data_IF_943460402869
#
_entry.id   IF_943460402869
#
_cell.length_a   1.000
_cell.length_b   1.000
_cell.length_c   1.000
_cell.angle_alpha   90.00
_cell.angle_beta   90.00
_cell.angle_gamma   90.00
#
_symmetry.space_group_name_H-M   'P 1'
#
loop_
_entity.id
_entity.type
_entity.pdbx_description
1 polymer ?
#
# COMPACT_ATOMS: atom_id res chain seq x y z
N UNK A 1 8.85 13.60 9.94
CA UNK A 1 10.07 12.85 8.70
C UNK A 1 9.73 12.67 8.01
N UNK A 2 10.53 12.45 7.16
CA UNK A 2 10.16 11.90 5.73
C UNK A 2 9.95 10.51 5.88
N UNK A 3 8.76 9.86 5.23
CA UNK A 3 8.45 8.31 4.98
C UNK A 3 7.93 7.60 3.98
N UNK A 4 8.09 6.76 3.71
CA UNK A 4 7.16 5.89 2.56
C UNK A 4 5.87 5.92 3.07
N UNK A 5 4.84 5.99 2.85
CA UNK A 5 3.46 5.93 2.60
C UNK A 5 2.73 5.23 1.75
N UNK A 6 1.87 3.96 1.79
CA UNK A 6 1.28 3.54 1.28
C UNK A 6 -0.77 3.57 2.12
N UNK A 7 -1.03 4.28 1.10
CA UNK A 7 -2.99 4.12 1.67
C UNK A 7 -3.52 3.16 0.75
N UNK A 8 -3.91 2.23 1.10
CA UNK A 8 -5.52 1.51 0.74
C UNK A 8 -6.97 1.76 1.09
N UNK A 9 -7.07 1.51 0.04
CA UNK A 9 -8.92 2.37 0.43
C UNK A 9 -9.76 0.85 0.33
N UNK A 10 -10.64 0.39 1.19
CA UNK A 10 -11.40 -1.07 0.24
C UNK A 10 -12.80 -0.47 -0.28
N UNK A 11 -12.92 -0.55 -1.63
CA UNK A 11 -13.97 -0.08 -2.44
C UNK A 11 -15.26 -0.86 -2.42
N UNK A 12 -16.33 -0.03 -1.80
CA UNK A 12 -17.64 -0.60 -1.83
C UNK A 12 -17.89 -0.97 -0.30
N UNK A 13 -17.03 -0.81 0.51
CA UNK A 13 -16.98 -1.59 1.83
C UNK A 13 -18.25 -1.37 2.70
N UNK A 14 -19.40 0.23 2.77
CA UNK A 14 -20.23 -0.17 2.87
C UNK A 14 -21.27 -1.10 3.04
N UNK A 15 -21.35 -0.64 1.38
CA UNK A 15 -22.46 -1.81 0.33
C UNK A 15 -22.19 -3.45 1.30
N UNK A 16 -20.49 -3.54 1.89
CA UNK A 16 -20.36 -5.22 1.83
C UNK A 16 -20.91 -5.25 3.67
N UNK A 17 -20.35 -4.26 4.40
CA UNK A 17 -21.09 -3.99 5.43
C UNK A 17 -22.75 -4.44 5.49
N UNK A 18 -23.29 -3.74 4.39
CA UNK A 18 -25.06 -3.64 4.48
C UNK A 18 -25.22 -4.97 4.13
N UNK A 19 -24.56 -6.05 2.99
CA UNK A 19 -24.69 -6.88 3.08
C UNK A 19 -24.77 -8.37 3.04
N UNK A 20 -23.43 -8.14 3.91
CA UNK A 20 -22.84 -9.75 4.38
C UNK A 20 -23.06 -9.04 5.88
N UNK A 21 -23.02 -10.61 6.61
CA UNK A 21 -22.77 -10.59 8.30
C UNK A 21 -21.81 -10.20 8.78
N UNK A 22 -21.89 -9.52 10.06
CA UNK A 22 -21.05 -9.34 10.89
C UNK A 22 -19.86 -9.82 10.99
N UNK A 23 -19.87 -11.08 11.04
CA UNK A 23 -18.77 -12.20 11.40
C UNK A 23 -18.21 -12.47 10.21
N UNK A 24 -19.16 -12.76 9.05
CA UNK A 24 -18.28 -12.97 8.14
C UNK A 24 -17.09 -11.81 6.93
N UNK A 25 -17.53 -10.06 7.66
CA UNK A 25 -16.72 -9.12 7.39
C UNK A 25 -15.67 -9.31 8.34
N UNK A 26 -15.73 -9.48 9.69
CA UNK A 26 -14.40 -10.17 10.59
C UNK A 26 -13.59 -10.90 10.07
N UNK A 27 -14.15 -11.90 9.61
CA UNK A 27 -13.45 -12.90 9.05
C UNK A 27 -12.33 -12.50 7.93
N UNK A 28 -13.38 -11.98 7.10
CA UNK A 28 -12.57 -11.36 5.40
C UNK A 28 -11.44 -10.20 6.32
N UNK A 29 -11.95 -9.31 7.01
CA UNK A 29 -10.62 -8.31 7.48
C UNK A 29 -9.72 -9.12 8.30
N UNK A 30 -10.09 -9.83 9.21
CA UNK A 30 -9.14 -10.58 10.03
C UNK A 30 -8.14 -11.31 9.14
N UNK A 31 -8.30 -12.36 8.15
CA UNK A 31 -7.91 -12.74 7.42
C UNK A 31 -6.89 -11.98 6.53
N UNK A 32 -7.25 -10.80 5.80
CA UNK A 32 -6.47 -10.08 5.67
C UNK A 32 -5.31 -9.01 6.56
N UNK A 33 -5.57 -8.97 7.33
CA UNK A 33 -4.66 -8.51 8.46
C UNK A 33 -3.66 -9.22 9.20
N UNK A 34 -3.79 -10.58 9.13
CA UNK A 34 -3.05 -11.91 9.33
C UNK A 34 -1.81 -12.12 8.26
N UNK A 35 -2.20 -11.62 7.05
CA UNK A 35 -1.47 -11.94 5.86
C UNK A 35 -0.99 -10.69 5.52
N UNK A 36 -0.54 -9.70 6.29
CA UNK A 36 0.30 -8.36 6.94
C UNK A 36 1.70 -9.13 7.84
N UNK A 37 1.41 -10.08 8.92
CA UNK A 37 2.39 -11.07 9.22
C UNK A 37 2.97 -11.93 8.33
N UNK A 38 2.39 -12.49 7.38
CA UNK A 38 3.00 -13.50 6.39
C UNK A 38 3.76 -12.42 5.78
N UNK A 39 3.04 -11.59 4.77
CA UNK A 39 4.02 -10.39 3.86
C UNK A 39 5.09 -9.51 4.42
N UNK A 40 5.43 -9.60 5.71
CA UNK A 40 6.46 -9.10 7.16
C UNK A 40 7.09 -10.05 6.92
N UNK A 41 7.09 -11.59 6.77
CA UNK A 41 7.47 -12.70 7.07
C UNK A 41 8.30 -13.61 6.12
N UNK A 42 7.18 -13.30 4.74
CA UNK A 42 7.35 -13.70 3.41
C UNK A 42 8.50 -13.40 2.54
N UNK A 43 8.72 -12.20 2.59
CA UNK A 43 10.07 -11.87 2.08
C UNK A 43 10.70 -12.91 2.35
N UNK A 44 11.45 -13.74 3.14
CA UNK A 44 12.49 -13.91 3.60
C UNK A 44 12.08 -15.42 2.67
N UNK A 45 11.28 -15.78 2.37
CA UNK A 45 10.60 -17.48 1.76
C UNK A 45 10.86 -17.46 0.13
N UNK A 46 10.64 -16.22 -0.30
CA UNK A 46 10.66 -15.90 -2.12
C UNK A 46 11.88 -15.41 -2.60
N UNK A 47 13.24 -16.11 -2.02
CA UNK A 47 14.47 -15.85 -2.49
C UNK A 47 15.18 -13.86 -2.64
N UNK A 48 13.84 -13.24 -1.92
CA UNK A 48 14.09 -11.91 -1.75
C UNK A 48 15.21 -11.76 -0.35
N UNK A 49 15.69 -11.44 -0.25
CA UNK A 49 16.82 -11.23 1.09
C UNK A 49 15.73 -10.82 2.10
N UNK A 50 16.42 -12.03 3.43
CA UNK A 50 15.40 -11.99 4.74
C UNK A 50 15.93 -10.10 5.35
N UNK A 51 15.34 -8.90 5.09
CA UNK A 51 15.21 -8.08 5.52
C UNK A 51 15.08 -8.11 7.05
N UNK A 52 16.50 -8.22 7.52
CA UNK A 52 16.56 -8.39 9.12
C UNK A 52 16.21 -7.17 9.99
N UNK A 53 15.05 -6.20 9.17
CA UNK A 53 14.96 -4.90 9.45
C UNK A 53 13.22 -4.96 10.15
N UNK A 54 13.09 -4.08 10.64
CA UNK A 54 11.52 -3.77 11.60
C UNK A 54 10.42 -3.43 9.98
N UNK A 55 9.43 -4.04 9.89
CA UNK A 55 8.54 -4.23 8.85
C UNK A 55 7.82 -2.78 9.10
N UNK A 56 7.31 -2.43 8.03
CA UNK A 56 6.60 -0.65 8.60
C UNK A 56 5.46 -1.31 9.09
N UNK A 57 5.57 -0.18 9.86
CA UNK A 57 4.00 0.08 10.47
C UNK A 57 2.90 0.33 9.69
N UNK A 58 2.03 -0.61 9.78
CA UNK A 58 0.53 -1.41 9.20
C UNK A 58 -0.53 -1.02 10.54
N UNK A 59 -1.39 -0.42 10.23
CA UNK A 59 -2.61 0.07 10.83
C UNK A 59 -3.84 0.04 10.00
N UNK A 60 -4.81 0.19 10.91
CA UNK A 60 -6.10 0.33 9.87
C UNK A 60 -7.18 1.08 10.19
N UNK A 61 -7.84 1.75 9.83
CA UNK A 61 -9.04 2.56 10.42
C UNK A 61 -10.32 2.40 9.62
N UNK A 62 -11.48 1.58 9.63
CA UNK A 62 -12.53 1.23 9.18
C UNK A 62 -11.73 0.45 8.24
N UNK A 63 -12.27 0.87 6.81
CA UNK A 63 -12.20 0.32 5.30
C UNK A 63 -10.88 0.41 4.95
N UNK A 64 -10.07 1.45 5.43
CA UNK A 64 -8.71 2.28 5.13
C UNK A 64 -7.83 1.66 5.69
N UNK A 65 -6.75 0.65 4.92
CA UNK A 65 -5.63 0.50 5.37
C UNK A 65 -3.91 1.32 5.27
N UNK A 66 -3.42 1.55 6.09
CA UNK A 66 -2.23 2.17 5.97
C UNK A 66 -0.88 2.10 6.74
N UNK A 67 0.01 1.90 5.38
CA UNK A 67 1.05 1.49 5.36
C UNK A 67 2.57 2.33 5.93
N UNK A 68 3.39 2.44 6.69
CA UNK A 68 4.52 3.97 6.58
C UNK A 68 5.80 2.84 6.97
N UNK A 69 6.58 3.28 6.25
CA UNK A 69 7.82 2.87 6.53
C UNK A 69 8.24 3.31 7.92
N UNK A 70 9.83 2.87 8.59
CA UNK A 70 10.15 3.19 9.69
C UNK A 70 11.17 3.74 9.86
N UNK A 71 12.27 3.27 9.00
CA UNK A 71 13.01 4.42 8.32
C UNK A 71 13.41 4.65 6.81
N UNK A 72 14.66 4.72 6.76
CA UNK A 72 14.61 5.00 5.18
C UNK A 72 16.02 3.93 4.49
N UNK A 73 15.93 3.43 4.86
CA UNK A 73 17.29 2.35 4.55
C UNK A 73 16.11 1.67 2.93
N UNK A 74 17.81 1.26 2.49
CA UNK A 74 16.96 0.97 1.24
C UNK A 74 16.19 -0.90 1.38
N UNK A 75 17.37 -1.66 2.29
CA UNK A 75 16.25 -2.83 3.24
C UNK A 75 14.44 -2.06 3.77
N UNK A 76 14.10 -0.63 3.92
CA UNK A 76 13.22 -0.93 4.31
C UNK A 76 12.09 -0.12 3.26
N UNK A 77 12.80 0.33 2.30
CA UNK A 77 11.64 0.65 0.98
C UNK A 77 11.81 -0.55 0.47
N UNK A 78 12.47 -1.56 0.18
CA UNK A 78 12.03 -2.57 -0.20
C UNK A 78 10.86 -3.71 0.80
N UNK A 79 10.90 -3.64 1.90
CA UNK A 79 10.04 -4.29 2.67
C UNK A 79 8.68 -4.14 3.07
N UNK A 80 8.74 -2.48 2.86
CA UNK A 80 7.35 -1.43 2.56
C UNK A 80 6.82 -2.20 0.97
N UNK A 81 7.53 -1.49 0.36
CA UNK A 81 7.13 -2.18 -1.15
C UNK A 81 6.73 -3.63 -1.17
N UNK A 82 7.57 -4.86 -0.45
CA UNK A 82 7.00 -6.14 -0.95
C UNK A 82 5.70 -6.26 0.31
N UNK A 83 5.85 -5.57 1.71
CA UNK A 83 4.86 -5.57 2.56
C UNK A 83 3.46 -5.44 1.70
N UNK A 84 3.34 -3.75 1.13
CA UNK A 84 2.58 -3.26 0.27
C UNK A 84 1.98 -4.05 -0.64
N UNK A 85 2.66 -4.59 -1.60
CA UNK A 85 1.95 -5.61 -2.37
C UNK A 85 1.33 -6.22 -2.53
N UNK A 86 2.22 -7.42 -1.67
CA UNK A 86 1.47 -8.59 -0.89
C UNK A 86 0.14 -8.30 -0.43
N UNK A 87 0.07 -6.98 0.15
CA UNK A 87 -1.29 -6.79 1.38
C UNK A 87 -2.40 -7.04 -0.12
N UNK A 88 -1.77 -5.56 -0.99
CA UNK A 88 -2.70 -5.40 -2.01
C UNK A 88 -3.64 -6.78 -2.61
N UNK A 89 -2.60 -7.87 -2.92
CA UNK A 89 -3.03 -9.26 -3.82
C UNK A 89 -3.54 -9.92 -2.12
N UNK A 90 -3.22 -9.92 -1.53
CA UNK A 90 -4.31 -10.72 -0.05
C UNK A 90 -5.84 -10.11 -0.03
N UNK A 91 -5.90 -8.71 0.17
CA UNK A 91 -7.25 -8.09 -0.08
C UNK A 91 -8.12 -8.38 -1.48
N UNK A 92 -7.31 -8.47 -2.43
CA UNK A 92 -8.03 -8.72 -3.85
C UNK A 92 -8.33 -10.42 -3.67
N UNK A 93 -7.62 -11.16 -3.14
CA UNK A 93 -7.75 -12.93 -2.75
C UNK A 93 -9.16 -12.73 -1.68
N UNK A 94 -9.23 -12.22 -0.76
CA UNK A 94 -10.28 -12.03 -0.22
C UNK A 94 -11.63 -11.38 -0.58
N UNK A 95 -11.71 -10.92 -1.83
CA UNK A 95 -12.94 -10.33 -2.57
C UNK A 95 -12.93 -8.74 -1.74
N UNK A 96 -11.84 -8.51 -1.52
CA UNK A 96 -11.81 -6.67 -1.01
C UNK A 96 -11.49 -5.89 -1.80
N UNK A 97 -12.02 -5.19 -2.67
CA UNK A 97 -11.34 -5.23 -4.15
C UNK A 97 -10.49 -3.46 -3.18
N UNK A 98 -9.32 -3.26 -3.68
CA UNK A 98 -8.81 -1.75 -2.92
C UNK A 98 -8.22 -0.97 -4.05
N UNK A 99 -8.77 0.19 -3.62
CA UNK A 99 -7.96 1.84 -4.51
C UNK A 99 -6.61 2.70 -3.48
N UNK A 100 -5.33 2.65 -4.05
CA UNK A 100 -4.64 2.65 -3.17
C UNK A 100 -3.34 3.61 -4.02
N UNK A 101 -2.72 4.25 -3.08
CA UNK A 101 -1.40 4.90 -3.48
C UNK A 101 -0.49 4.28 -2.49
N UNK A 102 1.06 4.75 -3.35
CA UNK A 102 2.20 4.58 -2.80
C UNK A 102 2.96 5.58 -2.71
N UNK A 103 3.28 6.85 -1.74
CA UNK A 103 4.22 8.09 -1.92
C UNK A 103 5.27 8.53 -1.22
N UNK A 104 5.62 9.05 -0.98
CA UNK A 104 7.13 9.71 0.06
C UNK A 104 6.81 10.86 0.06
N UNK A 105 6.98 11.50 1.53
CA UNK A 105 6.99 12.27 1.82
C UNK A 105 7.02 12.93 3.31
N UNK A 106 6.85 14.15 4.01
CA UNK A 106 6.67 14.50 5.40
C UNK A 106 5.60 13.76 6.11
N UNK A 107 5.43 12.57 6.61
CA UNK A 107 4.42 12.53 7.95
C UNK A 107 5.06 12.19 8.80
N UNK A 108 4.31 11.68 9.80
CA UNK A 108 4.70 11.05 11.61
C UNK A 108 3.51 10.98 11.88
N UNK A 109 4.05 9.82 12.92
CA UNK A 109 3.13 9.21 13.95
C UNK A 109 2.76 10.13 15.45
N UNK A 110 1.74 10.36 15.97
CA UNK A 110 1.80 10.71 17.01
C UNK A 110 1.90 9.98 18.11
N UNK A 111 2.86 10.15 19.11
CA UNK A 111 3.64 8.72 19.63
C UNK A 111 2.50 8.33 20.59
N UNK A 112 2.51 7.12 20.94
CA UNK A 112 2.06 6.33 21.52
C UNK A 112 0.32 5.77 20.42
N UNK A 113 -0.17 6.22 19.62
CA UNK A 113 -0.87 5.91 18.86
C UNK A 113 -0.98 5.47 17.39
N UNK A 114 -1.84 5.21 16.58
CA UNK A 114 -1.90 4.95 14.87
C UNK A 114 -2.31 6.27 14.14
N UNK A 115 -2.61 7.17 14.62
CA UNK A 115 -2.50 8.68 14.06
C UNK A 115 -1.57 9.21 13.47
N UNK A 116 -1.35 8.78 12.02
CA UNK A 116 -0.39 9.70 10.92
C UNK A 116 -1.04 11.22 11.00
N UNK A 117 0.33 12.27 10.99
CA UNK A 117 -0.15 13.40 10.36
C UNK A 117 0.76 13.71 9.25
N UNK A 118 0.00 14.54 8.14
CA UNK A 118 1.05 15.01 7.36
C UNK A 118 1.31 14.92 5.83
N UNK A 119 2.07 15.84 4.81
CA UNK A 119 2.10 16.37 3.92
C UNK A 119 1.91 14.93 2.80
N UNK A 120 3.04 14.25 3.53
CA UNK A 120 3.13 12.60 2.91
C UNK A 120 1.58 11.48 2.50
N UNK A 121 1.10 11.58 3.74
CA UNK A 121 -0.41 10.93 4.42
C UNK A 121 -1.65 11.37 3.45
N UNK A 122 -1.29 12.95 3.42
CA UNK A 122 -2.46 13.66 2.69
C UNK A 122 -2.13 13.34 1.27
N UNK A 123 -0.91 13.58 0.14
CA UNK A 123 -0.19 13.05 -0.86
C UNK A 123 -0.89 11.95 -1.14
N UNK A 124 -0.62 10.59 0.10
CA UNK A 124 -1.19 9.39 -0.79
C UNK A 124 -2.72 9.63 -0.51
N UNK A 125 -3.66 9.76 0.56
CA UNK A 125 -4.86 10.13 0.49
C UNK A 125 -5.14 10.76 -0.75
N UNK A 126 -5.24 11.79 -1.32
CA UNK A 126 -5.90 12.84 -2.87
C UNK A 126 -5.24 11.64 -4.06
N UNK A 127 -4.07 10.99 -4.03
CA UNK A 127 -3.90 10.42 -5.00
C UNK A 127 -4.70 9.35 -5.40
N UNK A 128 -5.44 8.33 -4.41
CA UNK A 128 -5.79 7.40 -4.38
C UNK A 128 -7.35 7.81 -4.44
N UNK A 129 -7.76 8.92 -4.01
CA UNK A 129 -9.10 9.33 -4.37
C UNK A 129 -9.37 9.93 -5.76
N UNK A 130 -8.30 10.23 -6.71
CA UNK A 130 -8.35 11.25 -8.05
C UNK A 130 -8.55 10.11 -9.24
N UNK A 131 -8.07 8.14 -8.04
CA UNK A 131 -7.83 7.29 -9.30
C UNK A 131 -9.23 7.15 -9.53
N UNK A 132 -9.58 6.08 -10.58
CA UNK A 132 -11.49 5.75 -10.70
C UNK A 132 -10.69 4.07 -11.17
N UNK A 133 -10.01 3.16 -10.42
CA UNK A 133 -9.92 2.19 -10.84
C UNK A 133 -9.86 0.90 -9.62
N UNK A 134 -9.26 -0.15 -9.57
CA UNK A 134 -9.09 -0.91 -8.90
C UNK A 134 -7.81 -1.29 -8.59
N UNK A 135 -6.72 -0.99 -7.82
CA UNK A 135 -5.09 -1.12 -7.73
C UNK A 135 -4.72 -0.13 -6.93
N UNK A 136 -3.17 -0.09 -7.06
CA UNK A 136 -2.49 0.69 -6.39
C UNK A 136 -1.44 1.30 -7.21
N UNK A 137 -1.25 2.73 -7.26
CA UNK A 137 -0.43 3.65 -7.76
C UNK A 137 0.77 3.76 -7.26
N UNK A 138 1.44 3.87 -7.86
CA UNK A 138 3.07 4.14 -7.18
C UNK A 138 3.76 5.67 -7.64
N UNK A 139 3.62 6.83 -6.45
CA UNK A 139 4.19 7.99 -7.12
C UNK A 139 5.37 8.30 -7.44
N UNK A 140 6.01 7.35 -8.09
CA UNK A 140 7.60 7.71 -8.61
C UNK A 140 8.15 8.92 -8.47
N UNK A 141 7.77 9.91 -8.54
CA UNK A 141 8.00 11.63 -9.19
C UNK A 141 8.73 11.56 -7.49
N UNK A 142 8.03 11.28 -6.07
CA UNK A 142 7.44 10.89 -4.91
C UNK A 142 9.52 11.10 -4.35
N UNK A 143 9.57 9.62 -4.67
CA UNK A 143 10.91 9.12 -4.36
C UNK A 143 11.87 9.62 -4.53
N UNK A 144 12.82 9.36 -3.16
CA UNK A 144 14.09 9.62 -3.57
C UNK A 144 14.48 9.09 -5.16
N UNK A 145 15.58 9.48 -6.04
CA UNK A 145 16.00 8.51 -7.10
C UNK A 145 16.59 7.03 -6.74
N UNK A 146 17.21 7.10 -5.72
CA UNK A 146 18.05 5.52 -5.19
C UNK A 146 16.67 4.73 -5.00
N UNK A 147 15.96 4.89 -4.30
CA UNK A 147 14.63 4.33 -4.13
C UNK A 147 14.04 4.20 -5.42
N UNK A 148 13.90 4.71 -6.26
CA UNK A 148 13.29 4.69 -7.60
C UNK A 148 13.38 3.14 -8.72
N UNK A 149 15.31 3.26 -7.80
CA UNK A 149 15.54 2.10 -8.61
C UNK A 149 15.02 1.06 -8.68
N UNK A 150 14.86 0.37 -7.50
CA UNK A 150 14.17 -0.46 -6.88
C UNK A 150 12.97 -1.06 -7.42
N UNK A 151 12.38 -0.16 -8.37
CA UNK A 151 10.67 -0.85 -9.34
C UNK A 151 11.45 -1.21 -10.84
N UNK A 152 13.16 -0.76 -10.85
CA UNK A 152 13.69 -1.53 -12.20
C UNK A 152 14.02 -2.84 -12.11
N UNK A 153 14.66 -3.13 -11.24
CA UNK A 153 15.35 -4.13 -10.29
C UNK A 153 14.63 -5.74 -10.84
N UNK A 154 15.35 -6.71 -11.33
CA UNK A 154 14.89 -7.86 -12.19
C UNK A 154 13.64 -8.67 -10.78
N UNK A 155 14.31 -8.64 -9.38
CA UNK A 155 13.47 -9.24 -8.11
C UNK A 155 12.53 -8.44 -7.57
N UNK A 156 11.82 -7.70 -8.27
CA UNK A 156 10.93 -6.58 -8.02
C UNK A 156 10.11 -6.12 -9.29
N UNK A 157 10.50 -6.58 -10.54
CA UNK A 157 9.68 -6.12 -11.59
C UNK A 157 8.59 -7.06 -11.71
N UNK A 158 8.45 -8.32 -11.59
CA UNK A 158 7.02 -8.91 -11.36
C UNK A 158 5.69 -8.62 -10.68
N UNK A 159 6.29 -7.38 -9.63
CA UNK A 159 5.03 -7.08 -8.57
C UNK A 159 4.48 -5.71 -9.06
N UNK A 160 5.40 -5.11 -10.34
CA UNK A 160 4.61 -3.82 -10.77
C UNK A 160 4.48 -3.66 -12.20
N UNK A 161 4.07 -3.09 -12.46
CA UNK A 161 3.65 -2.94 -14.01
C UNK A 161 3.41 -1.30 -14.30
N UNK A 162 3.83 -0.96 -15.36
CA UNK A 162 3.20 0.75 -16.25
C UNK A 162 2.05 0.44 -16.64
N UNK A 163 0.96 0.86 -15.76
CA UNK A 163 -0.48 0.91 -16.46
C UNK A 163 -1.28 2.46 -17.25
N UNK A 164 -1.99 2.27 -17.61
CA UNK A 164 -2.71 3.70 -18.12
C UNK A 164 -4.10 3.65 -16.92
N UNK A 165 -3.46 4.43 -16.12
CA UNK A 165 -4.89 4.35 -15.25
C UNK A 165 -5.54 5.65 -15.21
N UNK A 166 -7.00 5.16 -15.07
CA UNK A 166 -8.53 6.01 -15.52
C UNK A 166 -7.93 6.82 -14.31
N UNK A 167 -8.26 8.30 -14.70
CA UNK A 167 -8.52 9.53 -13.61
C UNK A 167 -9.90 9.72 -13.06
N UNK A 168 -10.40 10.10 -11.88
CA UNK A 168 -11.86 11.18 -11.93
C UNK A 168 -11.58 12.16 -13.00
N UNK A 169 -10.47 12.88 -12.32
CA UNK A 169 -11.11 14.28 -13.22
C UNK A 169 -10.84 14.15 -14.63
N UNK A 170 -11.17 14.93 -15.76
CA UNK A 170 -11.30 14.65 -16.97
C UNK A 170 -11.31 13.34 -17.87
N UNK A 171 -11.30 12.38 -16.88
CA UNK A 171 -11.59 10.74 -17.22
C UNK A 171 -10.15 10.65 -18.12
N UNK A 172 -8.80 11.11 -18.03
CA UNK A 172 -8.37 10.83 -18.76
C UNK A 172 -7.22 9.50 -18.04
N UNK A 173 -6.54 9.00 -19.21
CA UNK A 173 -5.58 7.87 -18.86
C UNK A 173 -4.31 8.63 -18.34
N UNK A 174 -3.79 8.00 -17.47
CA UNK A 174 -2.46 8.88 -16.83
C UNK A 174 -1.48 7.43 -16.76
N UNK A 175 -0.69 7.45 -17.74
CA UNK A 175 0.80 6.47 -17.68
C UNK A 175 1.12 6.37 -16.00
N UNK A 176 1.44 5.38 -15.09
CA UNK A 176 1.65 5.21 -13.75
C UNK A 176 2.19 4.23 -13.49
N UNK A 177 3.18 3.82 -12.52
CA UNK A 177 3.71 2.31 -12.16
C UNK A 177 2.45 1.73 -11.23
N UNK A 178 2.29 0.53 -11.03
CA UNK A 178 1.21 0.22 -10.33
C UNK A 178 1.61 -0.84 -9.70
N UNK A 179 0.89 -0.96 -9.01
CA UNK A 179 1.33 -2.81 -7.95
C UNK A 179 0.58 -3.84 -8.86
N UNK A 180 0.93 -4.96 -9.65
CA UNK A 180 0.83 -6.33 -10.17
C UNK A 180 -0.18 -7.16 -9.14
#
# INVERSE_FOLDING_TARGET
MQRYITFLDILGFAAMVESKSLAEMINRVRVARQSIQLAQWGGVQNGLPSLNEKPPHVFSFSDTFVLASRDLSEAAVASFIVTSALLTQYLFAQTLPVRGAMTFGEADFIPGSDHMVGKGIIKAATLEKNQQWLGVVVDVPSMPPAAALIFELPGFAPLFVRWNVPMKKGGELREAMVVN
#
